data_IF_823650171750
#
_entry.id   IF_823650171750
#
_cell.length_a   1.000
_cell.length_b   1.000
_cell.length_c   1.000
_cell.angle_alpha   90.00
_cell.angle_beta   90.00
_cell.angle_gamma   90.00
#
_symmetry.space_group_name_H-M   'P 1'
#
loop_
_entity.id
_entity.type
_entity.pdbx_description
1 polymer ?
#
# COMPACT_ATOMS: atom_id res chain seq x y z
N UNK A 1 -10.45 -20.31 -42.94
CA UNK A 1 -11.05 -19.75 -41.75
C UNK A 1 -10.55 -18.87 -41.06
N UNK A 2 -10.70 -17.64 -40.76
CA UNK A 2 -9.88 -16.74 -40.46
C UNK A 2 -10.10 -16.38 -38.67
N UNK A 3 -9.81 -16.90 -38.22
CA UNK A 3 -10.03 -16.65 -36.39
C UNK A 3 -10.65 -15.18 -36.08
N UNK A 4 -11.97 -15.47 -35.78
CA UNK A 4 -12.21 -14.05 -35.48
C UNK A 4 -11.79 -13.95 -34.03
N UNK A 5 -11.12 -12.61 -33.95
CA UNK A 5 -10.65 -11.97 -32.36
C UNK A 5 -11.38 -12.24 -31.73
N UNK A 6 -11.20 -13.19 -30.45
CA UNK A 6 -11.88 -12.79 -29.05
C UNK A 6 -11.74 -11.59 -28.61
N UNK A 7 -13.04 -10.65 -28.71
CA UNK A 7 -12.78 -9.10 -28.52
C UNK A 7 -12.15 -9.21 -27.48
N UNK A 8 -10.89 -8.62 -27.00
CA UNK A 8 -10.56 -8.06 -26.04
C UNK A 8 -11.25 -7.36 -25.25
N UNK A 9 -11.45 -7.31 -24.21
CA UNK A 9 -11.95 -6.66 -23.36
C UNK A 9 -11.14 -5.36 -22.95
N UNK A 10 -11.86 -3.83 -23.53
CA UNK A 10 -10.72 -2.60 -23.26
C UNK A 10 -10.67 -2.51 -22.21
N UNK A 11 -9.20 -2.35 -21.86
CA UNK A 11 -8.93 -1.93 -20.11
C UNK A 11 -9.09 -0.66 -19.55
N UNK A 12 -9.79 -0.16 -20.58
CA UNK A 12 -10.83 1.42 -19.59
C UNK A 12 -12.04 1.25 -20.15
N UNK A 13 -12.99 0.08 -20.57
CA UNK A 13 -14.09 -0.41 -20.19
C UNK A 13 -14.23 -1.36 -18.89
N UNK A 14 -13.16 -1.50 -18.21
CA UNK A 14 -13.57 -2.79 -17.11
C UNK A 14 -14.20 -2.00 -16.06
N UNK A 15 -14.68 -1.61 -15.43
CA UNK A 15 -14.88 -1.20 -13.83
C UNK A 15 -14.77 -2.59 -12.83
N UNK A 16 -13.13 -2.24 -12.21
CA UNK A 16 -12.37 -2.63 -11.19
C UNK A 16 -13.08 -2.06 -9.58
N UNK A 17 -13.04 -3.18 -8.57
CA UNK A 17 -13.14 -2.33 -7.36
C UNK A 17 -12.20 -0.87 -6.71
N UNK A 18 -12.74 -0.31 -5.93
CA UNK A 18 -11.71 0.93 -6.11
C UNK A 18 -10.36 0.52 -4.89
N UNK A 19 -9.75 -0.55 -4.94
CA UNK A 19 -8.50 -0.98 -4.48
C UNK A 19 -7.55 0.70 -4.11
N UNK A 20 -7.77 1.47 -5.35
CA UNK A 20 -7.21 2.79 -5.02
C UNK A 20 -6.87 3.38 -4.06
N UNK A 21 -7.96 3.89 -4.43
CA UNK A 21 -8.84 4.63 -3.40
C UNK A 21 -8.84 4.16 -1.96
N UNK A 22 -8.95 3.11 -1.47
CA UNK A 22 -9.33 2.23 -0.33
C UNK A 22 -7.42 2.39 0.31
N UNK A 23 -6.41 1.83 -0.30
CA UNK A 23 -5.10 2.09 -0.39
C UNK A 23 -4.41 3.47 0.20
N UNK A 24 -5.35 4.38 -1.01
CA UNK A 24 -4.63 5.81 -0.54
C UNK A 24 -5.21 6.62 0.77
N UNK A 25 -6.04 6.64 0.93
CA UNK A 25 -7.06 6.22 2.01
C UNK A 25 -6.41 5.90 3.70
N UNK A 26 -5.70 4.47 3.65
CA UNK A 26 -4.74 3.87 4.44
C UNK A 26 -3.87 4.52 4.62
N UNK A 27 -2.95 4.87 3.38
CA UNK A 27 -1.41 5.86 3.37
C UNK A 27 -1.65 7.05 3.90
N UNK A 28 -2.59 8.11 3.69
CA UNK A 28 -3.03 9.25 4.22
C UNK A 28 -3.04 8.86 5.24
N UNK A 29 -4.03 8.19 6.20
CA UNK A 29 -4.20 7.82 7.65
C UNK A 29 -2.66 7.37 8.58
N UNK A 30 -2.63 6.44 7.87
CA UNK A 30 -0.41 6.38 8.25
C UNK A 30 0.09 7.34 8.45
N UNK A 31 0.10 7.89 7.08
CA UNK A 31 1.17 9.09 7.08
C UNK A 31 0.68 10.87 8.20
N UNK A 32 -0.59 10.62 8.10
CA UNK A 32 -1.25 11.91 9.17
C UNK A 32 -1.03 10.98 11.01
N UNK A 33 -0.79 10.19 11.17
CA UNK A 33 -0.61 8.97 12.59
C UNK A 33 1.15 9.17 12.61
N UNK A 34 1.84 9.13 11.70
CA UNK A 34 3.53 9.94 12.05
C UNK A 34 3.94 10.40 12.31
N UNK A 35 2.84 11.57 11.20
CA UNK A 35 3.08 13.09 11.38
C UNK A 35 2.67 13.72 12.82
N UNK A 36 1.67 13.11 13.56
CA UNK A 36 1.31 13.34 14.73
C UNK A 36 1.83 12.82 16.17
N UNK A 37 2.59 11.85 15.93
CA UNK A 37 3.82 11.09 16.74
C UNK A 37 5.01 12.26 16.75
N UNK A 38 5.30 12.38 15.50
CA UNK A 38 6.66 13.44 15.53
C UNK A 38 6.60 14.96 15.97
N UNK A 39 5.12 15.21 15.79
CA UNK A 39 5.02 16.59 16.12
C UNK A 39 4.71 16.79 17.76
N UNK A 40 4.68 15.82 18.18
CA UNK A 40 4.45 15.65 19.82
C UNK A 40 6.05 15.16 21.08
N UNK A 41 7.04 15.02 19.90
CA UNK A 41 8.01 14.77 20.58
C UNK A 41 8.53 15.84 21.26
N UNK A 42 9.29 15.78 22.76
CA UNK A 42 9.17 16.39 23.39
C UNK A 42 8.12 16.94 24.61
N UNK A 43 7.44 16.68 24.41
CA UNK A 43 5.89 16.61 25.75
C UNK A 43 5.73 15.32 26.22
N UNK A 44 4.66 15.35 27.00
CA UNK A 44 4.04 14.03 27.16
C UNK A 44 3.09 13.93 26.70
N UNK A 45 3.13 13.24 25.03
CA UNK A 45 1.87 13.45 24.52
C UNK A 45 0.84 11.77 24.52
N UNK A 46 -0.52 11.76 23.99
CA UNK A 46 -0.92 10.73 23.95
C UNK A 46 -1.19 10.09 23.08
N UNK A 47 -0.22 8.92 22.78
CA UNK A 47 0.05 8.43 21.75
C UNK A 47 -1.27 7.43 21.10
N UNK A 48 -2.76 7.76 21.58
CA UNK A 48 -3.91 7.49 21.35
C UNK A 48 -4.45 7.37 19.80
N UNK A 49 -4.28 8.66 20.06
CA UNK A 49 -4.79 9.29 17.94
C UNK A 49 -4.11 9.12 17.28
N UNK A 50 -2.72 8.28 17.37
CA UNK A 50 -1.65 7.90 16.42
C UNK A 50 -1.70 6.69 16.54
N UNK A 51 -2.14 5.93 17.05
CA UNK A 51 -1.66 4.30 17.33
C UNK A 51 -3.60 3.63 16.62
N UNK A 52 -4.79 4.68 17.29
CA UNK A 52 -6.12 4.03 16.52
C UNK A 52 -5.99 4.91 14.78
N UNK A 53 -5.26 6.00 14.38
CA UNK A 53 -4.88 6.31 12.97
C UNK A 53 -4.66 5.06 12.20
N UNK A 54 -3.16 4.55 12.95
CA UNK A 54 -2.63 3.46 12.43
C UNK A 54 -3.15 2.29 12.09
N UNK A 55 -4.25 1.46 13.00
CA UNK A 55 -4.58 0.88 13.22
C UNK A 55 -5.96 0.58 12.31
N UNK A 56 -6.68 1.79 12.07
CA UNK A 56 -7.66 2.41 11.00
C UNK A 56 -6.88 1.73 9.30
N UNK A 57 -5.46 2.43 9.43
CA UNK A 57 -4.61 2.20 8.02
C UNK A 57 -4.65 1.23 7.28
N UNK A 58 -3.88 0.18 8.78
CA UNK A 58 -4.02 -1.79 8.50
C UNK A 58 -5.03 -2.00 7.66
N UNK A 59 -6.44 -1.90 8.49
CA UNK A 59 -7.72 -2.53 8.64
C UNK A 59 -7.63 -2.14 7.07
N UNK A 60 -7.86 -0.64 6.29
CA UNK A 60 -7.72 -0.22 4.69
C UNK A 60 -6.93 -1.46 4.41
N UNK A 61 -5.50 -1.39 4.18
CA UNK A 61 -4.91 -1.97 4.02
C UNK A 61 -4.68 -3.48 3.79
N UNK A 62 -5.33 -4.41 4.42
CA UNK A 62 -6.01 -5.29 4.67
C UNK A 62 -7.24 -5.99 3.53
N UNK A 63 -8.05 -4.82 3.96
CA UNK A 63 -9.57 -4.38 2.86
C UNK A 63 -8.66 -4.37 1.40
N UNK A 64 -7.74 -3.71 1.21
CA UNK A 64 -7.75 -3.05 -0.35
C UNK A 64 -7.24 -4.64 -0.89
N UNK A 65 -6.02 -5.21 -0.20
CA UNK A 65 -5.55 -6.42 -0.44
C UNK A 65 -6.70 -7.50 -0.67
N UNK A 66 -7.75 -7.79 0.35
CA UNK A 66 -9.18 -8.57 -0.04
C UNK A 66 -9.49 -8.69 -1.43
N UNK A 67 -9.74 -7.27 -1.91
CA UNK A 67 -10.75 -6.34 -2.75
C UNK A 67 -9.42 -6.83 -4.34
N UNK A 68 -8.52 -6.68 -4.26
CA UNK A 68 -7.82 -7.18 -5.07
C UNK A 68 -7.34 -8.69 -5.72
N UNK A 69 -7.14 -9.39 -4.73
CA UNK A 69 -7.12 -10.80 -4.70
C UNK A 69 -8.38 -11.22 -5.18
N UNK A 70 -9.46 -10.60 -5.03
CA UNK A 70 -10.84 -11.37 -5.50
C UNK A 70 -11.07 -10.90 -7.06
N UNK A 71 -10.06 -9.95 -7.86
CA UNK A 71 -10.20 -9.89 -9.28
C UNK A 71 -10.16 -10.71 -9.91
N UNK A 72 -10.87 -11.31 -10.47
CA UNK A 72 -10.46 -12.53 -11.67
C UNK A 72 -11.46 -11.65 -12.99
N UNK A 73 -10.94 -11.95 -14.60
CA UNK A 73 -10.00 -12.29 -14.43
C UNK A 73 -8.75 -10.72 -14.10
N UNK A 74 -7.55 -11.25 -13.77
CA UNK A 74 -6.22 -10.59 -13.88
C UNK A 74 -5.06 -10.32 -14.03
N UNK A 75 -4.37 -9.60 -14.71
CA UNK A 75 -2.97 -9.85 -15.11
C UNK A 75 -1.97 -10.13 -14.07
N UNK A 76 -2.30 -10.90 -13.01
CA UNK A 76 -1.44 -11.17 -12.36
C UNK A 76 0.16 -11.28 -12.18
N UNK A 77 0.22 -12.52 -13.59
CA UNK A 77 2.13 -12.35 -13.75
C UNK A 77 2.88 -11.07 -13.39
N UNK A 78 2.24 -10.04 -14.39
CA UNK A 78 2.69 -8.56 -14.36
C UNK A 78 2.32 -8.27 -13.26
N UNK A 79 1.45 -8.12 -12.19
CA UNK A 79 1.20 -7.57 -11.21
C UNK A 79 2.33 -8.27 -10.26
N UNK A 80 2.74 -9.30 -10.19
CA UNK A 80 3.50 -10.30 -8.73
C UNK A 80 5.29 -9.21 -9.75
N UNK A 81 5.28 -9.08 -10.77
CA UNK A 81 6.82 -8.99 -11.42
C UNK A 81 7.10 -7.57 -10.93
N UNK A 82 5.93 -6.62 -11.02
CA UNK A 82 6.06 -5.11 -10.55
C UNK A 82 5.63 -5.11 -9.17
N UNK A 83 4.92 -5.89 -8.34
CA UNK A 83 4.85 -6.14 -7.09
C UNK A 83 6.19 -6.72 -5.89
N UNK A 84 6.78 -7.50 -6.69
CA UNK A 84 8.64 -7.60 -6.15
C UNK A 84 9.94 -6.85 -6.10
N UNK A 85 9.37 -5.91 -7.37
CA UNK A 85 10.70 -5.35 -7.53
C UNK A 85 9.81 -3.78 -6.53
N UNK A 86 9.11 -3.47 -6.99
CA UNK A 86 8.35 -1.77 -5.92
C UNK A 86 8.72 -2.60 -4.32
N UNK A 87 8.13 -3.44 -3.79
CA UNK A 87 8.19 -4.13 -2.65
C UNK A 87 9.82 -3.97 -1.90
N UNK A 88 10.82 -4.70 -2.70
CA UNK A 88 12.45 -4.49 -2.15
C UNK A 88 12.43 -3.13 -2.59
N UNK A 89 11.89 -1.98 -3.15
CA UNK A 89 12.82 -0.65 -3.67
C UNK A 89 12.23 0.21 -2.28
N UNK A 90 11.05 -0.50 -1.36
CA UNK A 90 10.37 0.43 -0.42
C UNK A 90 11.02 -0.20 0.99
N UNK A 91 11.21 -1.33 0.74
CA UNK A 91 11.40 -1.87 2.04
C UNK A 91 12.96 -1.09 2.07
N UNK A 92 13.70 -1.42 0.79
CA UNK A 92 14.66 -0.43 1.78
C UNK A 92 14.86 0.75 1.84
N UNK A 93 13.99 1.80 1.44
CA UNK A 93 13.56 2.88 1.68
C UNK A 93 13.23 3.10 3.12
N UNK A 94 11.98 2.50 3.70
CA UNK A 94 11.72 2.22 5.04
C UNK A 94 13.01 1.55 5.84
N UNK A 95 13.37 0.82 5.30
CA UNK A 95 14.83 0.25 6.44
C UNK A 95 15.25 1.30 6.64
N UNK A 96 15.68 2.56 5.93
CA UNK A 96 16.88 3.47 5.93
C UNK A 96 16.35 4.83 6.84
N UNK A 97 14.57 5.12 6.70
CA UNK A 97 14.15 5.97 7.58
C UNK A 97 13.99 5.77 9.03
N UNK A 98 13.88 4.18 8.88
CA UNK A 98 13.71 3.70 10.48
C UNK A 98 15.55 3.63 11.00
N UNK A 99 16.44 3.29 10.12
CA UNK A 99 17.58 3.42 10.91
C UNK A 99 17.39 5.23 11.02
N UNK A 100 16.92 6.24 10.95
CA UNK A 100 16.94 7.58 11.30
C UNK A 100 16.48 7.79 12.25
N UNK A 101 15.77 6.44 12.94
CA UNK A 101 14.48 7.18 14.28
C UNK A 101 15.80 6.10 15.28
N UNK A 102 16.23 4.87 15.01
CA UNK A 102 17.01 4.83 16.09
C UNK A 102 18.23 5.03 15.96
N UNK A 103 19.19 6.00 15.52
CA UNK A 103 20.06 6.97 15.79
C UNK A 103 19.53 8.24 16.58
N UNK A 104 18.81 8.44 16.21
CA UNK A 104 17.99 10.07 16.78
C UNK A 104 17.14 9.31 18.36
N UNK A 105 17.39 8.41 18.84
CA UNK A 105 17.06 8.11 20.33
C UNK A 105 15.62 7.78 20.42
N UNK A 106 14.59 8.09 19.39
CA UNK A 106 13.24 7.53 19.29
C UNK A 106 12.79 6.62 20.19
N UNK A 107 11.87 7.25 21.42
CA UNK A 107 11.42 6.48 22.47
C UNK A 107 10.68 5.13 21.68
N UNK A 108 10.88 3.86 22.64
CA UNK A 108 10.35 2.95 22.07
C UNK A 108 8.96 2.92 21.83
N UNK A 109 8.15 3.47 22.71
CA UNK A 109 6.59 3.68 21.98
C UNK A 109 6.21 4.57 20.84
N UNK A 110 6.67 5.61 20.22
CA UNK A 110 6.65 6.18 19.68
C UNK A 110 7.05 5.91 18.71
N UNK A 111 8.27 4.86 18.79
CA UNK A 111 9.04 3.81 17.68
C UNK A 111 8.20 2.65 16.89
N UNK A 112 7.74 2.44 17.63
CA UNK A 112 6.53 0.99 17.45
C UNK A 112 5.59 1.27 16.44
N UNK A 113 5.06 2.93 16.78
CA UNK A 113 3.83 3.39 15.61
C UNK A 113 4.32 3.72 14.51
N UNK A 114 5.83 4.78 14.62
CA UNK A 114 6.03 4.73 13.49
C UNK A 114 6.63 3.64 12.26
N UNK A 115 7.31 2.48 13.14
CA UNK A 115 7.76 1.52 12.36
C UNK A 115 6.73 0.77 11.46
N UNK A 116 5.06 0.52 12.35
CA UNK A 116 3.99 0.19 12.19
C UNK A 116 4.07 1.13 10.12
N UNK A 117 3.59 2.82 10.80
CA UNK A 117 3.80 3.18 9.49
C UNK A 117 4.34 2.97 8.46
N UNK A 118 5.92 2.65 8.60
CA UNK A 118 6.94 2.53 7.43
C UNK A 118 6.36 1.08 6.78
N UNK A 119 6.21 0.04 7.91
CA UNK A 119 5.32 -1.09 6.86
C UNK A 119 4.16 -0.75 6.29
N UNK A 120 3.31 0.02 6.38
CA UNK A 120 1.97 0.41 5.85
C UNK A 120 2.95 0.95 4.74
N UNK A 121 3.62 1.74 4.93
CA UNK A 121 4.14 3.09 3.82
C UNK A 121 4.78 1.69 2.38
N UNK A 122 5.63 1.14 2.83
CA UNK A 122 6.15 0.31 2.71
C UNK A 122 5.36 -0.90 1.55
N UNK A 123 4.39 -1.00 2.24
CA UNK A 123 3.22 -2.46 1.14
C UNK A 123 2.14 -1.59 0.85
N UNK A 124 1.86 -0.21 0.80
CA UNK A 124 0.55 0.34 0.51
C UNK A 124 0.87 0.52 -1.40
N UNK A 125 2.40 1.25 -0.97
CA UNK A 125 2.97 2.06 -2.37
C UNK A 125 2.93 0.80 -3.36
N UNK A 126 3.94 -0.14 -3.00
CA UNK A 126 4.10 -1.17 -4.12
C UNK A 126 2.73 -1.75 -4.61
N UNK A 127 1.68 -1.86 -3.93
CA UNK A 127 0.02 -2.42 -4.37
C UNK A 127 -0.24 -1.50 -5.14
N UNK A 128 0.10 -0.08 -5.13
CA UNK A 128 -0.64 0.55 -6.07
C UNK A 128 -0.47 0.97 -7.35
N UNK A 129 1.16 0.49 -6.66
CA UNK A 129 1.60 0.99 -8.63
C UNK A 129 1.71 -0.20 -9.15
N UNK A 130 1.82 -1.50 -8.90
CA UNK A 130 1.84 -3.01 -9.11
C UNK A 130 0.39 -3.09 -9.72
N UNK A 131 -0.92 -2.90 -9.08
CA UNK A 131 -2.46 -2.52 -9.17
C UNK A 131 -2.33 -2.21 -10.59
N UNK A 132 -2.02 -0.20 -10.56
CA UNK A 132 -1.77 0.53 -11.80
C UNK A 132 -1.15 -0.03 -12.84
N UNK A 133 -0.27 -0.63 -12.96
CA UNK A 133 0.63 -1.52 -14.28
C UNK A 133 -0.63 -2.60 -14.73
N UNK A 134 -1.35 -3.30 -13.71
CA UNK A 134 -1.63 -4.69 -14.02
C UNK A 134 -3.28 -4.53 -14.82
N UNK A 135 -4.14 -3.60 -14.22
CA UNK A 135 -5.38 -2.65 -14.81
C UNK A 135 -5.54 -2.55 -15.95
N UNK A 136 -4.08 -2.28 -16.67
CA UNK A 136 -4.32 -1.91 -18.15
C UNK A 136 -3.34 -2.57 -18.83
N UNK A 137 -3.39 -3.96 -18.38
CA UNK A 137 -2.51 -5.27 -19.30
C UNK A 137 -4.01 -5.86 -19.94
N UNK A 138 -3.50 -6.37 -20.89
CA UNK A 138 -4.59 -6.85 -21.90
C UNK A 138 -5.15 -8.35 -20.96
N UNK A 139 -6.13 -9.05 -20.79
CA UNK A 139 -5.92 -10.45 -20.38
C UNK A 139 -6.96 -11.19 -21.63
N UNK A 140 -6.38 -11.72 -21.96
CA UNK A 140 -7.22 -13.15 -22.98
C UNK A 140 -8.64 -13.25 -22.12
N UNK A 141 -9.63 -13.34 -22.80
CA UNK A 141 -10.95 -14.19 -22.44
C UNK A 141 -10.86 -15.75 -22.57
N UNK A 142 -11.05 -16.21 -20.95
CA UNK A 142 -11.26 -17.22 -20.77
C UNK A 142 -12.44 -17.90 -20.94
#
# INVERSE_FOLDING_TARGET
MSAVPTAAVRPFERRLPPVVVVAMLGLTLAITGGVLVIAQIGKEPSLAVPTASMVVAIVLELSAIVMLVRIHPFAWARFLLVLRWTLLAYVIQSAVIEWSFIINDVPGRPLAVLTAGLVVFATIVPLMIAFTVARYQSVPES
#
